data_IF_013982326001
#
_entry.id   IF_013982326001
#
_cell.length_a   1.000
_cell.length_b   1.000
_cell.length_c   1.000
_cell.angle_alpha   90.00
_cell.angle_beta   90.00
_cell.angle_gamma   90.00
#
_symmetry.space_group_name_H-M   'P 1'
#
loop_
_entity.id
_entity.type
_entity.pdbx_description
1 polymer ?
#
# COMPACT_ATOMS: atom_id res chain seq x y z
N UNK A 1 22.22 5.88 -16.46
CA UNK A 1 21.03 6.28 -15.07
C UNK A 1 19.97 5.37 -15.64
N UNK A 2 19.66 4.49 -14.06
CA UNK A 2 18.31 3.99 -14.32
C UNK A 2 17.38 4.48 -14.07
N UNK A 3 15.98 4.59 -15.14
CA UNK A 3 14.87 4.88 -14.89
C UNK A 3 14.15 4.21 -14.27
N UNK A 4 13.26 4.51 -12.90
CA UNK A 4 12.99 3.45 -12.06
C UNK A 4 11.34 4.28 -12.45
N UNK A 5 10.95 3.17 -12.94
CA UNK A 5 9.24 3.36 -13.67
C UNK A 5 8.37 3.07 -12.04
N UNK A 6 7.18 3.38 -12.32
CA UNK A 6 6.18 3.39 -11.68
C UNK A 6 5.40 1.88 -11.32
N UNK A 7 5.73 1.34 -10.44
CA UNK A 7 5.47 -0.01 -10.09
C UNK A 7 4.69 -0.38 -9.09
N UNK A 8 3.84 -1.48 -9.45
CA UNK A 8 2.73 -2.36 -8.10
C UNK A 8 3.20 -3.22 -7.76
N UNK A 9 3.02 -3.72 -6.64
CA UNK A 9 2.81 -5.17 -6.46
C UNK A 9 1.55 -5.73 -6.17
N UNK A 10 1.39 -6.38 -6.83
CA UNK A 10 0.14 -7.02 -6.89
C UNK A 10 -0.23 -8.22 -5.77
N UNK A 11 -0.99 -8.01 -4.92
CA UNK A 11 -1.41 -8.95 -3.70
C UNK A 11 -2.33 -9.59 -3.81
N UNK A 12 -2.48 -11.12 -3.11
CA UNK A 12 -3.87 -11.42 -2.65
C UNK A 12 -4.78 -10.15 -2.76
N UNK A 13 -6.28 -11.08 -3.47
CA UNK A 13 -7.32 -10.34 -2.79
C UNK A 13 -7.64 -9.26 -3.79
N UNK A 14 -6.94 -8.96 -4.61
CA UNK A 14 -6.97 -7.78 -5.92
C UNK A 14 -6.06 -6.71 -5.32
N UNK A 15 -5.44 -6.62 -3.95
CA UNK A 15 -4.75 -5.62 -3.36
C UNK A 15 -3.64 -5.51 -4.00
N UNK A 16 -2.74 -4.25 -3.89
CA UNK A 16 -1.70 -3.79 -4.68
C UNK A 16 -1.08 -2.51 -3.30
N UNK A 17 -0.31 -2.97 -3.42
CA UNK A 17 1.06 -2.25 -2.39
C UNK A 17 2.09 -1.53 -3.79
N UNK A 18 2.05 -0.05 -3.71
CA UNK A 18 2.26 0.73 -4.66
C UNK A 18 2.87 2.13 -3.93
N UNK A 19 3.56 2.71 -4.31
CA UNK A 19 3.94 3.88 -4.08
C UNK A 19 3.32 5.27 -3.99
N UNK A 20 2.81 5.45 -2.78
CA UNK A 20 2.34 6.99 -2.94
C UNK A 20 2.52 7.92 -2.26
N UNK A 21 2.23 9.78 -2.17
CA UNK A 21 2.53 10.62 -1.19
C UNK A 21 1.63 10.44 -0.40
N UNK A 22 2.12 10.88 0.89
CA UNK A 22 0.93 10.78 2.27
C UNK A 22 2.18 11.71 3.07
N UNK A 23 1.62 12.59 3.68
CA UNK A 23 2.27 13.72 4.61
C UNK A 23 3.07 13.92 3.91
N UNK A 24 3.79 14.44 2.88
CA UNK A 24 4.80 14.53 2.18
C UNK A 24 5.88 13.94 2.20
N UNK A 25 5.30 12.82 2.36
CA UNK A 25 6.78 11.55 2.67
C UNK A 25 6.45 10.22 1.69
N UNK A 26 7.11 9.68 0.81
CA UNK A 26 6.64 8.54 -0.02
C UNK A 26 6.41 7.55 0.55
N UNK A 27 5.38 7.03 0.69
CA UNK A 27 4.96 5.80 1.82
C UNK A 27 4.33 4.25 0.95
N UNK A 28 4.45 3.35 0.93
CA UNK A 28 3.92 2.29 0.40
C UNK A 28 2.51 2.11 0.89
N UNK A 29 1.62 2.61 -0.11
CA UNK A 29 0.02 2.67 -0.06
C UNK A 29 -0.43 1.33 -0.49
N UNK A 30 -1.50 0.60 0.28
CA UNK A 30 -2.08 -0.72 0.00
C UNK A 30 -3.31 0.02 -0.43
N UNK A 31 -4.06 -0.28 -1.54
CA UNK A 31 -4.82 0.06 -2.81
C UNK A 31 -5.67 -1.23 -2.80
N UNK A 32 -6.79 -0.99 -3.35
CA UNK A 32 -8.03 -1.85 -3.54
C UNK A 32 -8.54 -3.12 -2.40
N UNK A 33 -7.76 -2.94 -1.33
CA UNK A 33 -8.71 -3.33 0.05
C UNK A 33 -10.19 -2.99 0.19
N UNK A 34 -10.49 -4.17 0.60
CA UNK A 34 -11.68 -4.31 0.98
C UNK A 34 -12.44 -3.42 2.49
N UNK A 35 -12.98 -2.12 2.30
CA UNK A 35 -13.37 -1.01 3.08
C UNK A 35 -13.81 -1.66 4.12
N UNK A 36 -14.63 -3.48 4.35
CA UNK A 36 -15.20 -4.23 5.62
C UNK A 36 -14.06 -4.76 6.53
N UNK A 37 -12.80 -5.01 6.02
CA UNK A 37 -11.37 -5.56 6.02
C UNK A 37 -10.80 -4.25 6.97
N UNK A 38 -11.14 -3.04 6.53
CA UNK A 38 -10.48 -1.65 6.97
C UNK A 38 -9.80 -1.41 8.65
N UNK A 39 -10.42 -2.15 9.41
CA UNK A 39 -10.34 -1.98 11.16
C UNK A 39 -8.96 -3.57 11.37
N UNK A 40 -9.57 -4.14 10.36
CA UNK A 40 -8.24 -5.39 10.67
C UNK A 40 -7.26 -5.14 10.19
N UNK A 41 -7.13 -4.64 9.23
CA UNK A 41 -5.80 -3.72 8.01
C UNK A 41 -4.75 -2.82 9.44
N UNK A 42 -5.77 -1.76 10.15
CA UNK A 42 -5.71 -1.23 10.93
C UNK A 42 -4.64 -1.48 12.37
N UNK A 43 -6.04 -3.09 12.83
CA UNK A 43 -5.03 -3.93 13.98
C UNK A 43 -3.57 -4.56 13.57
N UNK A 44 -3.59 -4.57 12.20
CA UNK A 44 -2.24 -4.81 11.72
C UNK A 44 -1.05 -3.87 11.97
N UNK A 45 -1.53 -2.68 12.23
CA UNK A 45 -0.75 -1.37 12.48
C UNK A 45 -0.82 -0.65 10.71
N UNK A 46 -1.13 -0.60 10.13
CA UNK A 46 -1.52 -0.11 8.93
C UNK A 46 -1.80 1.24 9.27
N UNK A 47 -1.89 2.64 8.67
CA UNK A 47 -1.77 4.66 8.77
C UNK A 47 -2.62 4.34 8.14
N UNK A 48 -4.19 5.02 8.67
CA UNK A 48 -5.09 5.70 7.42
C UNK A 48 -4.83 6.82 7.22
N UNK A 49 -5.65 7.52 6.29
CA UNK A 49 -5.52 8.74 6.17
C UNK A 49 -6.89 8.68 5.28
N UNK A 50 -6.91 10.03 5.00
CA UNK A 50 -7.60 10.88 3.91
C UNK A 50 -7.30 11.46 2.68
N UNK A 51 -7.14 10.94 1.06
CA UNK A 51 -6.31 11.35 0.45
C UNK A 51 -7.18 11.73 -0.94
N UNK A 52 -7.62 12.93 -1.13
CA UNK A 52 -8.46 13.30 -2.52
C UNK A 52 -9.72 12.59 -2.29
N UNK A 53 -10.28 12.61 -0.62
CA UNK A 53 -11.52 11.71 -0.95
C UNK A 53 -11.62 10.51 -0.32
N UNK A 54 -10.90 9.91 -0.58
CA UNK A 54 -10.66 8.75 -0.49
C UNK A 54 -10.09 7.84 0.83
N UNK A 55 -10.12 7.06 1.52
CA UNK A 55 -9.60 6.37 2.85
C UNK A 55 -8.07 5.60 1.72
N UNK A 56 -7.14 5.87 2.41
CA UNK A 56 -6.22 4.99 2.03
C UNK A 56 -5.39 4.69 3.48
N UNK A 57 -4.78 3.24 3.43
CA UNK A 57 -3.78 2.99 4.17
C UNK A 57 -2.73 2.90 3.96
N UNK A 58 -1.55 2.96 4.49
CA UNK A 58 -0.57 3.31 4.66
C UNK A 58 0.50 2.42 5.61
N UNK A 59 1.48 2.10 5.15
CA UNK A 59 2.68 1.08 5.74
C UNK A 59 3.85 2.12 6.37
N UNK A 60 3.67 2.06 7.88
CA UNK A 60 4.66 3.67 8.72
C UNK A 60 5.91 3.30 7.80
N UNK A 61 6.56 4.32 7.90
CA UNK A 61 7.90 4.58 7.35
C UNK A 61 9.11 4.51 8.34
N UNK A 62 8.40 4.52 9.67
CA UNK A 62 9.54 4.24 11.18
C UNK A 62 9.05 3.45 11.98
N UNK A 63 9.92 3.02 12.58
CA UNK A 63 9.64 1.99 13.69
C UNK A 63 8.91 0.51 13.36
N UNK A 64 7.87 0.51 13.33
CA UNK A 64 7.52 -1.19 12.67
C UNK A 64 7.49 -1.30 11.53
N UNK A 65 7.52 -0.03 10.81
CA UNK A 65 7.33 -0.40 9.77
C UNK A 65 7.66 -1.50 8.20
N UNK A 66 8.85 -2.09 8.54
CA UNK A 66 9.21 -3.09 8.27
C UNK A 66 8.86 -4.41 8.51
N UNK A 67 8.52 -4.91 9.73
CA UNK A 67 7.84 -5.52 10.56
C UNK A 67 6.11 -5.71 10.17
N UNK A 68 5.65 -4.57 9.83
CA UNK A 68 3.84 -4.55 9.72
C UNK A 68 3.93 -4.88 8.13
N UNK A 69 5.17 -4.50 6.97
CA UNK A 69 4.91 -4.76 5.64
C UNK A 69 5.17 -6.06 5.64
N UNK A 70 6.00 -7.15 6.17
CA UNK A 70 6.29 -8.44 6.17
C UNK A 70 5.33 -9.02 6.59
N UNK A 71 4.60 -8.50 8.16
CA UNK A 71 3.06 -9.45 7.79
C UNK A 71 1.85 -9.33 6.94
N UNK A 72 2.28 -8.14 6.42
CA UNK A 72 0.46 -7.82 5.42
C UNK A 72 1.37 -8.91 4.26
N UNK A 73 2.55 -9.02 3.85
CA UNK A 73 3.16 -10.16 2.81
C UNK A 73 2.98 -11.50 2.88
N UNK A 74 2.69 -11.48 3.76
CA UNK A 74 2.80 -13.24 4.45
C UNK A 74 1.14 -13.48 4.64
N UNK A 75 0.46 -12.23 4.87
CA UNK A 75 -1.20 -12.41 5.06
C UNK A 75 -1.46 -12.49 3.38
N UNK A 76 -0.95 -11.24 2.83
CA UNK A 76 -1.60 -11.34 1.20
C UNK A 76 -0.42 -11.65 0.13
N UNK A 77 0.06 -12.85 -0.02
CA UNK A 77 0.81 -12.72 -0.84
C UNK A 77 1.07 -12.21 -2.25
N UNK A 78 2.53 -12.36 -2.55
CA UNK A 78 2.62 -11.37 -4.16
C UNK A 78 2.35 -12.20 -5.09
N UNK A 79 1.55 -11.88 -5.93
CA UNK A 79 0.88 -13.03 -6.97
C UNK A 79 1.35 -12.17 -8.31
N UNK A 80 1.70 -10.75 -8.08
CA UNK A 80 2.47 -10.27 -9.51
C UNK A 80 3.02 -8.88 -9.70
N UNK A 81 4.31 -8.72 -10.22
CA UNK A 81 4.25 -7.32 -10.32
C UNK A 81 4.43 -6.72 -11.89
N UNK A 82 3.62 -5.45 -11.38
CA UNK A 82 2.97 -5.07 -12.68
C UNK A 82 3.61 -3.85 -12.44
N UNK A 83 3.86 -2.73 -13.93
CA UNK A 83 3.88 -1.12 -14.62
C UNK A 83 2.70 -0.37 -13.67
N UNK A 84 2.88 0.57 -12.47
CA UNK A 84 1.90 1.38 -12.35
C UNK A 84 1.72 2.48 -12.76
N UNK A 85 0.54 2.61 -13.96
CA UNK A 85 -0.26 3.14 -14.95
C UNK A 85 -0.79 4.40 -14.17
N UNK A 86 0.00 5.24 -14.00
CA UNK A 86 -0.90 6.36 -13.10
C UNK A 86 -2.28 6.56 -13.34
N UNK A 87 -2.92 6.02 -12.61
CA UNK A 87 -4.66 6.24 -12.53
C UNK A 87 -4.69 7.96 -13.37
N UNK A 88 -5.65 8.14 -14.07
CA UNK A 88 -5.95 8.90 -14.89
C UNK A 88 -6.72 9.80 -13.26
N UNK A 89 -5.89 11.38 -13.39
CA UNK A 89 -6.87 12.63 -12.06
C UNK A 89 -8.29 12.39 -12.77
#
# INVERSE_FOLDING_TARGET
MVRAMPMALCLAERQRNQRGLAMRLHRIELAGFNPLGAESLKAMGLMSGIISWRLSLFVPTRGDGPAILARLLERFPISRVEARTAGAV
#
